data_IF_380445942556
#
_entry.id   IF_380445942556
#
_cell.length_a   1.000
_cell.length_b   1.000
_cell.length_c   1.000
_cell.angle_alpha   90.00
_cell.angle_beta   90.00
_cell.angle_gamma   90.00
#
_symmetry.space_group_name_H-M   'P 1'
#
loop_
_entity.id
_entity.type
_entity.pdbx_description
1 polymer ?
#
# COMPACT_ATOMS: atom_id res chain seq x y z
N UNK A 1 65.51 18.69 -11.04
CA UNK A 1 64.47 18.24 -11.50
C UNK A 1 63.53 17.37 -10.00
N UNK A 2 62.49 16.46 -10.34
CA UNK A 2 61.17 16.51 -9.71
C UNK A 2 60.80 17.16 -8.54
N UNK A 3 59.67 17.96 -8.93
CA UNK A 3 58.27 17.27 -8.71
C UNK A 3 57.19 16.92 -8.25
N UNK A 4 56.30 17.50 -8.16
CA UNK A 4 55.13 17.27 -6.95
C UNK A 4 55.22 18.80 -6.29
N UNK A 5 54.33 20.05 -6.38
CA UNK A 5 53.05 19.93 -6.91
C UNK A 5 51.59 19.53 -5.62
N UNK A 6 51.73 20.14 -4.54
CA UNK A 6 50.59 19.73 -3.60
C UNK A 6 50.54 20.94 -3.08
N UNK A 7 49.89 22.12 -3.51
CA UNK A 7 49.11 22.97 -3.06
C UNK A 7 47.92 23.64 -3.35
N UNK A 8 46.64 23.13 -3.07
CA UNK A 8 45.77 24.28 -2.55
C UNK A 8 45.05 25.34 -3.54
N UNK A 9 44.05 24.84 -4.21
CA UNK A 9 43.23 26.46 -4.74
C UNK A 9 41.72 25.89 -5.27
N UNK A 10 40.71 25.55 -4.70
CA UNK A 10 39.41 26.56 -5.03
C UNK A 10 39.17 26.48 -6.34
N UNK A 11 37.62 25.62 -6.51
CA UNK A 11 36.68 25.65 -6.10
C UNK A 11 35.55 24.51 -6.44
N UNK A 12 35.42 23.86 -5.45
CA UNK A 12 34.02 22.72 -6.11
C UNK A 12 32.63 23.82 -5.57
N UNK A 13 32.14 24.16 -7.45
CA UNK A 13 30.85 23.91 -7.55
C UNK A 13 29.86 22.32 -7.00
N UNK A 14 29.24 23.18 -5.89
CA UNK A 14 28.37 22.36 -4.95
C UNK A 14 27.37 22.27 -6.18
N UNK A 15 26.96 21.16 -6.88
CA UNK A 15 26.13 20.65 -7.75
C UNK A 15 25.09 20.34 -6.65
N UNK A 16 24.32 21.15 -6.07
CA UNK A 16 22.91 19.90 -5.55
C UNK A 16 22.19 19.83 -6.04
N UNK A 17 22.39 18.41 -6.48
CA UNK A 17 21.56 17.34 -6.98
C UNK A 17 20.71 17.39 -6.14
N UNK A 18 19.20 18.27 -6.35
CA UNK A 18 17.86 17.89 -5.86
C UNK A 18 17.33 16.74 -6.36
N UNK A 19 17.78 15.84 -5.29
CA UNK A 19 17.16 14.61 -6.17
C UNK A 19 16.13 14.25 -5.44
N UNK A 20 14.55 14.70 -6.27
CA UNK A 20 13.45 14.71 -6.22
C UNK A 20 13.00 13.24 -6.12
N UNK A 21 13.20 12.49 -4.88
CA UNK A 21 12.85 11.40 -4.32
C UNK A 21 11.77 11.58 -4.88
N UNK A 22 11.00 10.30 -5.53
CA UNK A 22 10.14 10.42 -5.95
C UNK A 22 9.21 9.63 -4.49
N UNK A 23 8.48 10.19 -3.32
CA UNK A 23 8.28 9.95 -2.20
C UNK A 23 7.57 8.16 -2.22
N UNK A 24 7.77 7.06 -2.51
CA UNK A 24 6.39 6.13 -2.25
C UNK A 24 5.37 6.97 -1.28
N UNK A 25 3.87 5.86 -2.43
CA UNK A 25 2.76 6.95 -1.76
C UNK A 25 2.30 6.16 -0.06
N UNK A 26 1.48 7.37 0.25
CA UNK A 26 1.71 6.59 1.72
C UNK A 26 0.58 6.12 2.27
N UNK A 27 -0.31 5.70 1.14
CA UNK A 27 -1.59 5.12 1.40
C UNK A 27 -1.60 3.70 -0.23
N UNK A 28 -2.40 3.03 0.13
CA UNK A 28 -2.70 2.29 -1.01
C UNK A 28 -4.17 1.97 -1.17
N UNK A 29 -4.73 1.86 -1.94
CA UNK A 29 -6.46 1.29 -2.14
C UNK A 29 -6.37 0.22 -3.58
N UNK A 30 -7.38 -1.18 -3.36
CA UNK A 30 -7.29 -2.63 -3.62
C UNK A 30 -8.82 -2.34 -4.19
N UNK A 31 -9.02 -1.85 -5.18
CA UNK A 31 -10.33 -1.80 -6.43
C UNK A 31 -10.75 -3.30 -6.72
N UNK A 32 -11.94 -3.90 -6.73
CA UNK A 32 -12.53 -5.29 -7.71
C UNK A 32 -11.80 -5.65 -9.02
N UNK A 33 -11.97 -4.25 -9.47
CA UNK A 33 -11.60 -4.60 -10.89
C UNK A 33 -11.61 -3.01 -11.62
N UNK A 34 -10.91 -2.71 -12.94
CA UNK A 34 -11.20 -1.43 -13.92
C UNK A 34 -11.75 -1.99 -15.02
N UNK A 35 -12.54 -3.07 -15.41
CA UNK A 35 -12.94 -3.94 -16.37
C UNK A 35 -14.66 -3.28 -16.44
N UNK A 36 -14.94 -2.29 -15.27
CA UNK A 36 -16.20 -1.96 -15.44
C UNK A 36 -15.98 0.27 -15.33
N UNK A 37 -17.30 0.72 -15.63
CA UNK A 37 -16.98 1.87 -15.73
C UNK A 37 -17.15 2.44 -14.00
N UNK A 38 -17.55 1.57 -13.33
CA UNK A 38 -18.31 1.71 -11.91
C UNK A 38 -16.89 2.24 -11.29
N UNK A 39 -15.96 0.99 -11.09
CA UNK A 39 -15.04 1.37 -10.39
C UNK A 39 -13.88 2.17 -11.18
N UNK A 40 -13.74 2.52 -12.46
CA UNK A 40 -13.24 3.34 -12.99
C UNK A 40 -13.53 4.95 -12.36
N UNK A 41 -14.59 5.09 -11.85
CA UNK A 41 -14.82 6.62 -11.70
C UNK A 41 -15.08 6.58 -10.11
N UNK A 42 -14.88 5.23 -9.49
CA UNK A 42 -14.25 5.02 -7.78
C UNK A 42 -13.12 5.65 -8.22
N UNK A 43 -11.70 4.97 -8.88
CA UNK A 43 -10.62 5.38 -8.63
C UNK A 43 -10.15 6.91 -8.78
N UNK A 44 -10.82 7.37 -10.13
CA UNK A 44 -11.08 9.14 -10.11
C UNK A 44 -11.58 9.47 -9.01
N UNK A 45 -12.84 9.47 -8.30
CA UNK A 45 -13.14 9.81 -6.81
C UNK A 45 -12.06 9.66 -5.74
N UNK A 46 -11.55 8.55 -5.90
CA UNK A 46 -10.22 8.36 -4.85
C UNK A 46 -9.03 9.34 -5.46
N UNK A 47 -8.85 9.53 -6.54
CA UNK A 47 -7.55 10.58 -6.98
C UNK A 47 -7.81 11.88 -6.84
N UNK A 48 -8.67 12.29 -6.77
CA UNK A 48 -9.50 13.56 -6.66
C UNK A 48 -9.96 13.96 -5.10
N UNK A 49 -10.27 13.42 -4.23
CA UNK A 49 -10.47 13.03 -3.11
C UNK A 49 -8.84 13.33 -2.53
N UNK A 50 -7.74 12.57 -3.08
CA UNK A 50 -6.23 12.34 -2.65
C UNK A 50 -5.48 13.50 -2.96
N UNK A 51 -6.06 13.93 -4.20
CA UNK A 51 -4.86 15.34 -4.13
C UNK A 51 -5.74 16.70 -3.45
N UNK A 52 -7.12 16.68 -2.89
CA UNK A 52 -7.69 17.59 -2.18
C UNK A 52 -7.09 17.39 -0.23
N UNK A 53 -7.01 16.23 -0.32
CA UNK A 53 -6.44 16.13 1.01
C UNK A 53 -4.90 16.47 0.92
N UNK A 54 -4.29 16.42 0.26
CA UNK A 54 -2.70 16.38 0.09
C UNK A 54 -2.04 15.18 0.29
N UNK A 55 -2.70 14.13 0.11
CA UNK A 55 -2.03 12.64 0.49
C UNK A 55 -1.68 11.44 -1.18
N UNK A 56 -0.68 11.04 -0.68
CA UNK A 56 -0.07 10.24 -2.07
C UNK A 56 -0.83 8.71 -1.90
N UNK A 57 -1.87 8.55 -2.67
CA UNK A 57 -2.12 6.94 -3.23
C UNK A 57 -2.26 5.59 -4.41
N UNK A 58 -1.46 5.12 -4.14
CA UNK A 58 -1.34 3.71 -5.44
C UNK A 58 -2.58 3.42 -5.26
N UNK A 59 -3.43 3.30 -6.43
CA UNK A 59 -4.52 2.57 -6.72
C UNK A 59 -4.39 1.38 -7.33
N UNK A 60 -4.51 0.20 -7.29
CA UNK A 60 -4.68 -1.32 -7.59
C UNK A 60 -5.58 -1.41 -8.04
N UNK A 61 -5.98 -2.38 -9.04
CA UNK A 61 -7.66 -3.70 -9.05
C UNK A 61 -6.97 -4.61 -9.47
N UNK A 62 -7.79 -5.84 -9.41
CA UNK A 62 -7.51 -7.22 -10.12
C UNK A 62 -8.17 -7.40 -11.11
N UNK A 63 -7.61 -8.24 -12.18
CA UNK A 63 -7.50 -8.20 -13.09
C UNK A 63 -9.09 -8.13 -13.55
N UNK A 64 -10.30 -8.84 -12.89
CA UNK A 64 -11.44 -9.06 -12.89
C UNK A 64 -11.92 -9.86 -11.65
N UNK A 65 -13.33 -9.62 -11.85
CA UNK A 65 -13.73 -9.75 -10.65
C UNK A 65 -14.47 -11.30 -10.06
N UNK A 66 -14.02 -12.07 -11.10
CA UNK A 66 -13.53 -13.32 -10.81
C UNK A 66 -12.14 -14.15 -9.93
N UNK A 67 -11.33 -12.91 -10.36
CA UNK A 67 -9.44 -13.62 -9.78
C UNK A 67 -9.37 -13.44 -8.48
N UNK A 68 -10.20 -14.15 -7.45
CA UNK A 68 -9.75 -13.96 -6.06
C UNK A 68 -8.22 -14.15 -5.68
N UNK A 69 -7.51 -15.14 -6.43
CA UNK A 69 -6.16 -15.43 -6.44
C UNK A 69 -5.48 -14.66 -6.64
N UNK A 70 -5.58 -13.56 -7.67
CA UNK A 70 -4.84 -12.23 -7.95
C UNK A 70 -4.84 -11.20 -7.24
N UNK A 71 -6.10 -11.30 -6.44
CA UNK A 71 -6.45 -10.32 -5.36
C UNK A 71 -5.95 -10.17 -4.04
N UNK A 72 -6.04 -11.80 -3.75
CA UNK A 72 -5.30 -12.04 -2.55
C UNK A 72 -3.74 -11.90 -2.45
N UNK A 73 -3.08 -12.46 -3.41
CA UNK A 73 -1.69 -12.34 -3.29
C UNK A 73 -1.26 -10.42 -3.44
N UNK A 74 -2.03 -9.60 -4.77
CA UNK A 74 -1.63 -8.35 -4.56
C UNK A 74 -2.06 -7.94 -3.14
N UNK A 75 -2.74 -7.95 -2.25
CA UNK A 75 -3.45 -7.51 -1.07
C UNK A 75 -2.11 -8.05 -0.02
N UNK A 76 -1.43 -9.45 0.13
CA UNK A 76 0.35 -9.63 1.14
C UNK A 76 0.55 -8.72 0.40
N UNK A 77 1.35 -8.62 -0.90
CA UNK A 77 2.13 -7.72 -1.34
C UNK A 77 2.05 -6.14 -0.88
N UNK A 78 0.98 -5.72 -0.94
CA UNK A 78 0.76 -4.69 -0.40
C UNK A 78 0.82 -4.30 1.02
N UNK A 79 0.63 -5.37 1.80
CA UNK A 79 0.76 -6.02 3.00
C UNK A 79 2.43 -5.87 3.66
N UNK A 80 3.18 -5.97 2.94
CA UNK A 80 4.19 -6.20 2.93
C UNK A 80 5.47 -5.02 2.46
N UNK A 81 4.54 -3.74 1.99
CA UNK A 81 5.17 -3.09 1.77
C UNK A 81 4.75 -1.59 2.80
N UNK A 82 5.39 -0.67 3.05
CA UNK A 82 5.33 0.63 4.00
C UNK A 82 4.24 1.35 3.93
N UNK A 83 3.47 0.81 3.41
CA UNK A 83 1.80 2.16 3.84
C UNK A 83 1.76 2.29 5.09
N UNK A 84 1.30 3.39 4.99
CA UNK A 84 0.07 3.83 6.43
C UNK A 84 -1.17 3.27 6.62
N UNK A 85 -1.64 3.25 5.51
CA UNK A 85 -2.83 2.30 5.02
C UNK A 85 -3.57 1.87 4.18
N UNK A 86 -4.12 0.72 4.10
CA UNK A 86 -4.70 -0.21 3.10
C UNK A 86 -6.07 0.13 2.81
N UNK A 87 -7.25 0.78 2.20
CA UNK A 87 -8.63 0.38 1.32
C UNK A 87 -8.72 -0.67 0.49
N UNK A 88 -9.95 -1.36 0.85
CA UNK A 88 -9.87 -2.76 0.31
C UNK A 88 -11.02 -2.90 -0.34
N UNK A 89 -11.94 -3.17 -1.07
CA UNK A 89 -12.81 -4.03 -1.77
C UNK A 89 -12.58 -5.65 -2.31
N UNK A 90 -13.08 -5.89 -1.05
CA UNK A 90 -12.74 -7.68 -1.62
C UNK A 90 -13.77 -8.45 -2.60
N UNK A 91 -13.28 -9.37 -2.68
CA UNK A 91 -13.97 -9.95 -4.10
C UNK A 91 -15.22 -11.01 -3.57
N UNK A 92 -14.79 -11.48 -2.10
CA UNK A 92 -15.87 -12.08 -1.66
C UNK A 92 -15.72 -11.64 0.08
N UNK A 93 -16.69 -12.09 0.81
CA UNK A 93 -17.08 -11.82 2.05
C UNK A 93 -15.47 -12.37 2.78
N UNK A 94 -14.79 -13.40 2.14
CA UNK A 94 -13.97 -14.28 3.05
C UNK A 94 -12.65 -14.13 1.94
N UNK A 95 -12.33 -14.06 1.32
CA UNK A 95 -10.71 -13.92 0.08
C UNK A 95 -10.11 -13.08 0.92
N UNK A 96 -10.30 -12.09 1.83
CA UNK A 96 -9.06 -11.24 2.10
C UNK A 96 -9.24 -11.49 3.62
N UNK A 97 -9.96 -12.25 4.27
CA UNK A 97 -9.96 -12.20 5.90
C UNK A 97 -8.82 -12.59 6.59
N UNK A 98 -8.02 -13.59 5.48
CA UNK A 98 -7.11 -13.90 6.58
C UNK A 98 -5.53 -12.60 6.48
N UNK A 99 -5.22 -12.06 5.14
CA UNK A 99 -4.18 -11.53 4.51
C UNK A 99 -4.88 -9.72 5.59
N UNK A 100 -6.27 -9.37 5.84
CA UNK A 100 -6.41 -8.52 6.32
C UNK A 100 -6.00 -8.59 8.22
N UNK A 101 -6.40 -9.73 8.53
CA UNK A 101 -5.86 -9.70 9.70
C UNK A 101 -4.49 -9.92 10.36
N UNK A 102 -3.21 -10.31 9.08
CA UNK A 102 -1.87 -10.57 8.78
C UNK A 102 -1.75 -8.76 8.85
N UNK A 103 -2.01 -7.74 8.14
CA UNK A 103 -2.01 -6.52 7.97
C UNK A 103 -2.21 -5.86 9.03
N UNK A 104 -3.06 -6.31 9.07
CA UNK A 104 -3.57 -5.18 10.65
C UNK A 104 -2.44 -5.70 11.95
N UNK A 105 -2.16 -6.92 12.59
CA UNK A 105 -1.02 -7.05 13.37
C UNK A 105 0.23 -6.12 12.82
N UNK A 106 0.96 -5.84 12.00
CA UNK A 106 1.59 -4.93 11.12
C UNK A 106 1.32 -3.46 11.47
N UNK A 107 0.30 -2.91 12.03
CA UNK A 107 0.07 -1.41 12.53
C UNK A 107 -0.19 -1.09 11.18
N UNK A 108 -0.97 -1.67 10.18
CA UNK A 108 -1.35 -1.06 8.64
C UNK A 108 -2.82 -0.72 9.48
N UNK A 109 -3.05 0.57 9.18
CA UNK A 109 -4.60 0.97 9.01
C UNK A 109 -5.35 0.04 7.92
N UNK A 110 -6.66 0.00 8.36
CA UNK A 110 -7.36 -0.79 7.15
C UNK A 110 -8.49 -0.55 7.21
N UNK A 111 -9.05 -0.22 5.75
CA UNK A 111 -10.71 0.41 5.27
C UNK A 111 -11.18 -0.92 4.37
N UNK A 112 -12.46 -1.14 5.23
CA UNK A 112 -13.28 -2.01 4.25
C UNK A 112 -14.16 -1.10 3.43
N UNK A 113 -14.18 -1.49 2.12
CA UNK A 113 -14.93 -0.81 0.93
C UNK A 113 -15.95 -1.67 0.07
N UNK A 114 -17.07 -1.20 -0.20
CA UNK A 114 -17.88 -2.08 -1.01
C UNK A 114 -18.53 -2.51 -0.38
N UNK A 115 -18.39 -4.10 -0.62
CA UNK A 115 -18.40 -5.84 0.09
C UNK A 115 -17.73 -5.87 1.09
N UNK A 116 -18.81 -6.47 2.16
CA UNK A 116 -18.51 -6.51 3.20
C UNK A 116 -17.92 -7.55 3.81
N UNK A 117 -16.65 -7.49 4.31
CA UNK A 117 -15.92 -8.59 5.06
C UNK A 117 -16.68 -9.51 5.78
N UNK A 118 -15.93 -10.96 6.43
CA UNK A 118 -16.74 -11.62 7.15
C UNK A 118 -15.70 -11.06 8.51
N UNK A 119 -16.51 -10.60 9.43
CA UNK A 119 -15.90 -9.65 10.40
C UNK A 119 -16.17 -10.89 11.38
N UNK A 120 -16.85 -11.68 11.83
CA UNK A 120 -16.73 -13.01 12.69
C UNK A 120 -15.60 -13.41 12.43
N UNK A 121 -15.04 -13.74 11.09
CA UNK A 121 -14.64 -15.05 10.82
C UNK A 121 -13.20 -14.03 10.69
N UNK A 122 -12.98 -12.69 10.68
CA UNK A 122 -11.53 -12.10 11.20
C UNK A 122 -11.22 -11.48 12.61
N UNK A 123 -12.64 -11.63 13.30
CA UNK A 123 -12.46 -11.42 14.32
C UNK A 123 -11.78 -12.57 15.93
N UNK A 124 -12.12 -14.18 14.91
CA UNK A 124 -11.76 -15.61 14.94
C UNK A 124 -9.81 -15.08 14.75
N UNK A 125 -9.78 -14.88 13.72
CA UNK A 125 -8.81 -15.05 12.91
C UNK A 125 -7.80 -13.87 14.04
N UNK A 126 -8.24 -12.48 14.23
CA UNK A 126 -7.21 -11.93 15.79
C UNK A 126 -6.86 -12.83 16.60
N UNK A 127 -8.19 -13.07 17.43
CA UNK A 127 -7.88 -14.23 18.03
C UNK A 127 -7.21 -15.18 18.27
N UNK A 128 -7.34 -16.11 17.31
CA UNK A 128 -6.62 -17.02 17.13
C UNK A 128 -4.89 -16.86 16.57
N UNK A 129 -5.13 -15.70 16.20
CA UNK A 129 -3.20 -14.75 15.74
C UNK A 129 -2.76 -14.81 17.87
N UNK A 130 -3.72 -14.06 18.41
CA UNK A 130 -3.78 -13.39 19.82
C UNK A 130 -3.05 -14.38 20.41
N UNK A 131 -3.58 -15.59 20.07
CA UNK A 131 -3.14 -17.12 21.43
C UNK A 131 -1.49 -17.79 20.87
N UNK A 132 -1.16 -17.43 19.43
CA UNK A 132 0.41 -17.19 19.61
C UNK A 132 1.10 -15.91 19.26
N UNK A 133 0.60 -14.93 19.79
CA UNK A 133 1.42 -13.79 19.91
C UNK A 133 1.57 -13.46 21.88
N UNK A 134 1.65 -14.03 22.88
CA UNK A 134 1.99 -13.93 23.73
C UNK A 134 3.64 -14.16 23.94
N UNK A 135 4.02 -14.11 22.67
CA UNK A 135 6.00 -13.91 22.85
C UNK A 135 5.89 -12.59 21.94
N UNK A 136 6.63 -11.28 22.45
CA UNK A 136 7.11 -9.93 22.03
C UNK A 136 5.97 -8.91 21.70
#
# INVERSE_FOLDING_TARGET
MNKYLKYFSGTLVGLMLSTSAFAAAEYAVVLKTLSNPFWVDMKKGIEDEAKTLGVSVDIFASPSEGDFQSQLQLFEDLSNKNYKGIAFAPLSSVNLVMPVARAWKKGIYLVNLDEKIDMDNLKKSWRQCGRFCHHR
#
